data_IF_111930245385
#
_entry.id   IF_111930245385
#
_cell.length_a   1.000
_cell.length_b   1.000
_cell.length_c   1.000
_cell.angle_alpha   90.00
_cell.angle_beta   90.00
_cell.angle_gamma   90.00
#
_symmetry.space_group_name_H-M   'P 1'
#
loop_
_entity.id
_entity.type
_entity.pdbx_description
1 polymer ?
#
# COMPACT_ATOMS: atom_id res chain seq x y z
N UNK A 1 15.75 8.34 -4.55
CA UNK A 1 16.06 9.32 -3.15
C UNK A 1 16.07 10.29 -4.03
N UNK A 2 15.08 11.31 -3.42
CA UNK A 2 15.02 12.72 -3.70
C UNK A 2 15.23 13.97 -1.91
N UNK A 3 15.84 14.59 -2.60
CA UNK A 3 16.12 15.62 -1.33
C UNK A 3 14.83 16.84 -0.90
N UNK A 4 13.48 15.93 -1.47
CA UNK A 4 12.62 17.11 -1.15
C UNK A 4 12.27 16.72 0.81
N UNK A 5 11.59 17.22 1.09
CA UNK A 5 11.44 17.39 2.71
C UNK A 5 9.82 17.57 2.86
N UNK A 6 8.96 18.10 1.46
CA UNK A 6 7.33 18.52 1.94
C UNK A 6 6.77 17.47 0.94
N UNK A 7 5.72 16.93 0.96
CA UNK A 7 5.08 16.15 -0.21
C UNK A 7 3.47 16.16 0.20
N UNK A 8 3.15 16.36 -1.05
CA UNK A 8 1.35 16.21 -1.00
C UNK A 8 0.96 14.31 -0.88
N UNK A 9 0.45 14.02 -1.00
CA UNK A 9 -0.31 12.76 -0.79
C UNK A 9 -1.09 12.42 -1.44
N UNK A 10 -1.60 11.91 -2.41
CA UNK A 10 -2.55 11.75 -3.33
C UNK A 10 -3.21 10.56 -3.48
N UNK A 11 -2.70 9.44 -2.25
CA UNK A 11 -3.71 7.85 -2.18
C UNK A 11 -4.01 8.52 -1.27
N UNK A 12 -4.54 6.68 -0.79
CA UNK A 12 -5.80 6.37 0.81
C UNK A 12 -4.68 6.77 1.94
N UNK A 13 -5.60 7.25 2.70
CA UNK A 13 -4.68 7.93 3.45
C UNK A 13 -4.28 7.04 4.90
N UNK A 14 -4.36 5.88 4.85
CA UNK A 14 -3.67 4.62 5.56
C UNK A 14 -2.61 4.45 5.76
N UNK A 15 -1.75 5.18 4.59
CA UNK A 15 -0.14 5.13 4.61
C UNK A 15 0.72 6.40 5.28
N UNK A 16 -0.51 6.94 6.23
CA UNK A 16 0.04 8.22 6.27
C UNK A 16 1.26 7.65 7.77
N UNK A 17 0.74 6.63 8.29
CA UNK A 17 1.08 5.90 9.66
C UNK A 17 2.54 5.81 9.32
N UNK A 18 2.74 4.86 8.39
CA UNK A 18 3.52 4.10 8.00
C UNK A 18 4.83 5.45 7.21
N UNK A 19 4.28 6.13 6.52
CA UNK A 19 5.24 6.94 6.08
C UNK A 19 6.44 8.00 7.35
N UNK A 20 5.20 8.25 8.29
CA UNK A 20 5.55 9.18 9.23
C UNK A 20 6.51 8.49 9.74
N UNK A 21 6.07 6.98 10.03
CA UNK A 21 7.42 6.55 10.74
C UNK A 21 8.44 5.90 10.52
N UNK A 22 8.55 5.96 8.70
CA UNK A 22 9.69 5.34 8.00
C UNK A 22 10.98 6.74 7.46
N UNK A 23 9.76 7.85 7.98
CA UNK A 23 10.38 8.98 7.53
C UNK A 23 9.97 10.45 8.08
N UNK A 24 10.90 10.22 9.76
CA UNK A 24 10.24 11.12 10.73
C UNK A 24 10.44 12.39 10.59
N UNK A 25 11.83 12.62 9.34
CA UNK A 25 12.22 14.11 9.29
C UNK A 25 11.45 14.88 7.99
N UNK A 26 10.60 14.22 7.54
CA UNK A 26 9.75 13.95 6.08
C UNK A 26 8.33 15.05 6.64
N UNK A 27 7.73 15.75 5.92
CA UNK A 27 6.42 16.64 6.18
C UNK A 27 5.72 15.74 4.62
N UNK A 28 4.09 14.96 5.34
CA UNK A 28 3.61 14.21 4.67
C UNK A 28 1.78 14.99 4.89
N UNK A 29 1.42 15.69 3.84
CA UNK A 29 0.03 16.59 3.88
C UNK A 29 -0.71 15.97 2.64
N UNK A 30 -2.19 16.10 3.04
CA UNK A 30 -3.06 15.22 2.58
C UNK A 30 -4.26 16.50 2.28
N UNK A 31 -4.74 16.32 1.08
CA UNK A 31 -5.85 16.80 0.72
C UNK A 31 -7.47 17.16 1.73
N UNK A 32 -7.63 18.10 1.97
CA UNK A 32 -8.72 18.71 3.19
C UNK A 32 -10.07 17.10 3.05
N UNK A 33 -10.25 16.61 2.01
CA UNK A 33 -11.24 15.76 1.35
C UNK A 33 -10.66 14.14 1.61
N UNK A 34 -9.83 13.78 2.01
CA UNK A 34 -8.81 12.75 2.65
C UNK A 34 -9.02 11.44 1.78
N UNK A 35 -8.26 11.08 0.70
CA UNK A 35 -8.39 9.99 -0.15
C UNK A 35 -8.60 8.63 0.66
N UNK A 36 -10.26 8.08 0.96
CA UNK A 36 -10.28 6.74 1.45
C UNK A 36 -10.88 5.92 0.70
N UNK A 37 -10.07 4.44 0.92
CA UNK A 37 -10.86 3.59 0.12
C UNK A 37 -11.54 2.77 0.82
N UNK A 38 -12.94 2.40 0.60
CA UNK A 38 -13.61 1.99 1.76
C UNK A 38 -13.36 0.43 1.58
N UNK A 39 -12.81 -0.16 0.31
CA UNK A 39 -12.46 -1.37 0.34
C UNK A 39 -11.45 -1.66 1.22
N UNK A 40 -10.51 -0.71 1.20
CA UNK A 40 -9.28 -1.00 1.83
C UNK A 40 -9.76 -1.26 3.08
N UNK A 41 -10.35 0.05 3.61
CA UNK A 41 -11.27 0.06 4.84
C UNK A 41 -11.88 -1.32 5.71
N UNK A 42 -12.22 -2.30 4.60
CA UNK A 42 -13.02 -3.47 4.97
C UNK A 42 -11.94 -4.66 5.41
N UNK A 43 -10.47 -4.48 5.48
CA UNK A 43 -9.91 -5.61 6.24
C UNK A 43 -9.93 -5.00 7.66
N UNK A 44 -9.86 -5.31 8.51
CA UNK A 44 -9.82 -5.59 9.88
C UNK A 44 -8.93 -6.27 10.67
N UNK A 45 -8.58 -5.94 11.82
CA UNK A 45 -7.47 -7.11 12.39
C UNK A 45 -8.14 -8.59 12.94
N UNK A 46 -9.59 -8.02 13.04
CA UNK A 46 -10.07 -9.44 13.59
C UNK A 46 -10.37 -10.60 12.04
N UNK A 47 -10.15 -9.97 11.00
CA UNK A 47 -10.50 -10.43 10.03
C UNK A 47 -8.87 -11.07 9.85
N UNK A 48 -8.16 -10.34 9.62
CA UNK A 48 -6.49 -10.85 9.57
C UNK A 48 -6.57 -12.07 10.74
N UNK A 49 -6.47 -11.76 11.51
CA UNK A 49 -6.09 -12.98 12.68
C UNK A 49 -6.73 -14.35 12.38
N UNK A 50 -8.21 -14.06 11.99
CA UNK A 50 -9.17 -15.47 11.45
C UNK A 50 -8.34 -16.02 10.04
N UNK A 51 -8.18 -15.18 9.40
CA UNK A 51 -7.49 -15.39 8.12
C UNK A 51 -5.59 -16.23 8.19
N UNK A 52 -5.11 -15.86 8.84
CA UNK A 52 -3.98 -16.57 9.95
C UNK A 52 -4.29 -17.51 10.89
N UNK A 53 -5.13 -18.03 11.19
CA UNK A 53 -5.72 -19.00 11.77
C UNK A 53 -6.33 -20.46 11.24
N UNK A 54 -6.82 -19.93 10.59
CA UNK A 54 -7.82 -21.13 9.44
C UNK A 54 -7.20 -21.09 7.43
N UNK A 55 -6.31 -20.16 7.22
CA UNK A 55 -6.36 -20.12 6.43
C UNK A 55 -6.94 -19.80 5.04
N UNK A 56 -8.51 -19.86 5.50
CA UNK A 56 -9.43 -19.22 4.80
C UNK A 56 -9.58 -18.31 3.64
N UNK A 57 -9.70 -18.12 2.52
CA UNK A 57 -9.77 -17.61 1.15
C UNK A 57 -8.62 -16.81 0.73
N UNK A 58 -8.25 -18.42 0.38
CA UNK A 58 -6.87 -18.66 -0.52
C UNK A 58 -7.46 -18.01 -1.60
N UNK A 59 -6.29 -17.08 -1.98
CA UNK A 59 -6.43 -16.56 -3.75
C UNK A 59 -5.51 -17.25 -4.53
N UNK A 60 -5.98 -17.71 -5.77
CA UNK A 60 -5.49 -18.65 -6.30
C UNK A 60 -5.36 -17.46 -8.05
N UNK A 61 -4.09 -17.88 -8.39
CA UNK A 61 -4.01 -17.41 -9.53
C UNK A 61 -3.48 -17.85 -11.04
N UNK A 62 -4.10 -17.46 -12.02
CA UNK A 62 -3.15 -18.08 -13.12
C UNK A 62 -2.20 -17.99 -13.44
N UNK A 63 -0.93 -18.96 -13.53
CA UNK A 63 0.42 -18.77 -13.30
C UNK A 63 1.06 -17.84 -14.48
N UNK A 64 0.55 -17.72 -15.76
CA UNK A 64 0.54 -17.06 -17.31
C UNK A 64 0.55 -15.78 -16.78
N UNK A 65 -0.89 -15.42 -15.80
CA UNK A 65 -1.36 -14.20 -15.29
C UNK A 65 -0.20 -13.71 -14.85
N UNK A 66 -0.11 -14.26 -13.60
CA UNK A 66 0.78 -13.81 -12.78
C UNK A 66 2.41 -13.32 -13.26
N UNK A 67 2.68 -14.19 -14.32
CA UNK A 67 4.01 -13.95 -14.90
C UNK A 67 3.99 -12.87 -15.45
N UNK A 68 3.05 -12.71 -16.59
CA UNK A 68 3.02 -11.08 -17.08
C UNK A 68 2.79 -10.20 -16.19
N UNK A 69 2.07 -10.32 -15.18
CA UNK A 69 1.98 -9.11 -14.50
C UNK A 69 2.76 -8.91 -13.23
N UNK A 70 3.96 -9.43 -13.40
CA UNK A 70 4.91 -9.25 -12.12
C UNK A 70 6.28 -8.63 -13.00
N UNK A 71 5.90 -7.96 -14.40
CA UNK A 71 6.93 -7.65 -15.18
C UNK A 71 7.34 -5.98 -14.75
N UNK A 72 5.90 -5.69 -15.04
CA UNK A 72 5.40 -3.86 -14.87
C UNK A 72 5.69 -3.92 -13.39
N UNK A 73 5.53 -4.70 -12.40
CA UNK A 73 5.60 -4.46 -11.19
C UNK A 73 7.11 -4.24 -10.69
N UNK A 74 8.28 -4.89 -11.11
CA UNK A 74 9.74 -5.24 -11.28
C UNK A 74 10.31 -4.20 -11.64
N UNK A 75 9.56 -3.63 -13.09
CA UNK A 75 9.94 -2.04 -13.56
C UNK A 75 9.86 -1.05 -12.29
N UNK A 76 8.93 -1.22 -11.68
CA UNK A 76 8.21 -0.30 -11.00
C UNK A 76 9.20 -0.14 -9.78
N UNK A 77 9.99 -0.81 -9.19
CA UNK A 77 10.78 -1.11 -8.10
C UNK A 77 11.99 -0.79 -8.90
N UNK A 78 12.57 -0.96 -9.67
CA UNK A 78 13.58 -0.63 -10.30
C UNK A 78 13.58 1.08 -10.37
N UNK A 79 12.51 1.44 -10.66
CA UNK A 79 12.45 2.80 -11.38
C UNK A 79 12.55 3.51 -9.98
N UNK A 80 11.77 3.22 -9.09
CA UNK A 80 12.01 3.55 -7.53
C UNK A 80 12.53 3.50 -6.70
N UNK A 81 13.88 3.07 -7.24
CA UNK A 81 15.12 3.29 -6.12
C UNK A 81 15.77 4.45 -6.31
#
# INVERSE_FOLDING_TARGET
>A
ENDCEEFIICTEDGVEAKLAADHPGKKFYFPQNRPCCIDMKRNTLEKLLHVLRTEDNEVTENEELRESAIIPLERMLELGR
#
